data_IF_940523601684
#
_entry.id   IF_940523601684
#
_cell.length_a   1.000
_cell.length_b   1.000
_cell.length_c   1.000
_cell.angle_alpha   90.00
_cell.angle_beta   90.00
_cell.angle_gamma   90.00
#
_symmetry.space_group_name_H-M   'P 1'
#
loop_
_entity.id
_entity.type
_entity.pdbx_description
1 polymer ?
#
# COMPACT_ATOMS: atom_id res chain seq x y z
N UNK A 1 -29.28 -15.27 41.80
CA UNK A 1 -29.25 -14.31 41.13
C UNK A 1 -27.58 -13.68 40.85
N UNK A 2 -27.11 -13.69 41.63
CA UNK A 2 -25.62 -13.25 41.46
C UNK A 2 -24.67 -14.41 41.02
N UNK A 3 -25.04 -15.44 41.06
CA UNK A 3 -24.45 -16.57 40.06
C UNK A 3 -24.50 -16.39 38.79
N UNK A 4 -25.87 -16.42 38.43
CA UNK A 4 -26.13 -15.90 37.19
C UNK A 4 -25.42 -15.10 36.18
N UNK A 5 -25.61 -13.63 36.72
CA UNK A 5 -25.07 -12.38 37.27
C UNK A 5 -23.55 -12.37 36.33
N UNK A 6 -22.72 -13.68 37.24
CA UNK A 6 -21.62 -14.11 37.32
C UNK A 6 -21.13 -14.59 35.69
N UNK A 7 -22.04 -15.58 35.54
CA UNK A 7 -22.23 -16.71 34.19
C UNK A 7 -22.43 -15.93 32.65
N UNK A 8 -23.47 -14.92 32.47
CA UNK A 8 -23.76 -14.17 31.52
C UNK A 8 -22.48 -13.03 31.22
N UNK A 9 -21.78 -12.34 32.52
CA UNK A 9 -20.52 -11.53 32.30
C UNK A 9 -19.43 -12.84 31.70
N UNK A 10 -19.09 -13.50 32.61
CA UNK A 10 -17.83 -14.17 32.01
C UNK A 10 -18.22 -14.47 30.60
N UNK A 11 -19.62 -14.98 29.87
CA UNK A 11 -19.95 -15.50 28.77
C UNK A 11 -19.44 -14.19 27.79
N UNK A 12 -20.24 -12.79 27.92
CA UNK A 12 -19.69 -11.87 27.32
C UNK A 12 -18.41 -11.50 27.25
N UNK A 13 -17.76 -12.00 28.15
CA UNK A 13 -15.95 -11.66 28.08
C UNK A 13 -15.64 -12.14 27.12
N UNK A 14 -15.71 -13.44 27.32
CA UNK A 14 -15.02 -14.35 26.33
C UNK A 14 -15.58 -14.29 24.39
N UNK A 15 -16.40 -13.29 24.49
CA UNK A 15 -16.40 -13.15 23.56
C UNK A 15 -15.83 -11.75 23.07
N UNK A 16 -15.68 -10.55 23.94
CA UNK A 16 -15.64 -9.05 23.73
C UNK A 16 -14.23 -8.76 23.60
N UNK A 17 -13.36 -9.94 24.73
CA UNK A 17 -11.66 -10.08 24.38
C UNK A 17 -10.66 -9.99 23.55
N UNK A 18 -11.69 -11.43 22.81
CA UNK A 18 -10.56 -11.24 21.77
C UNK A 18 -11.18 -10.37 20.66
N UNK A 19 -12.39 -9.56 20.29
CA UNK A 19 -12.40 -8.53 19.14
C UNK A 19 -11.25 -7.67 19.82
N UNK A 20 -11.28 -7.33 20.84
CA UNK A 20 -10.12 -5.88 21.70
C UNK A 20 -8.99 -5.75 21.64
N UNK A 21 -8.72 -7.17 21.14
CA UNK A 21 -7.35 -7.58 21.27
C UNK A 21 -7.06 -7.88 19.87
N UNK A 22 -7.19 -8.12 19.19
CA UNK A 22 -7.99 -8.21 17.32
C UNK A 22 -7.57 -6.58 16.86
N UNK A 23 -8.75 -6.03 17.40
CA UNK A 23 -8.23 -4.27 17.07
C UNK A 23 -7.00 -3.96 17.41
N UNK A 24 -6.58 -4.14 18.75
CA UNK A 24 -5.23 -3.21 19.09
C UNK A 24 -4.02 -4.00 17.95
N UNK A 25 -4.25 -5.08 17.59
CA UNK A 25 -2.88 -5.44 16.49
C UNK A 25 -2.89 -5.00 15.26
N UNK A 26 -4.56 -4.58 14.98
CA UNK A 26 -4.63 -4.27 13.45
C UNK A 26 -4.72 -2.54 13.23
N UNK A 27 -4.23 -1.97 14.63
CA UNK A 27 -4.22 -0.41 14.59
C UNK A 27 -2.12 -0.28 15.08
N UNK A 28 -1.74 -1.36 15.43
CA UNK A 28 -0.54 -1.16 15.78
C UNK A 28 0.60 -1.62 14.42
N UNK A 29 -0.21 -2.49 13.48
CA UNK A 29 0.67 -2.59 12.11
C UNK A 29 0.71 -1.19 11.56
N UNK A 30 2.10 -0.45 11.73
CA UNK A 30 2.07 0.58 10.23
C UNK A 30 2.08 -0.10 9.20
N UNK A 31 1.16 0.00 8.77
CA UNK A 31 0.70 0.02 6.94
C UNK A 31 2.54 0.59 6.32
N UNK A 32 2.77 -0.98 5.90
CA UNK A 32 4.36 -0.42 5.38
C UNK A 32 3.92 0.12 4.17
N UNK A 33 4.12 1.48 3.72
CA UNK A 33 3.82 1.79 2.16
C UNK A 33 4.53 0.99 1.08
N UNK A 34 4.28 0.33 0.21
CA UNK A 34 4.48 -0.15 -0.37
C UNK A 34 5.67 0.67 -0.63
N UNK A 35 7.03 0.02 -0.57
CA UNK A 35 8.03 0.76 -0.72
C UNK A 35 8.43 0.71 -2.56
N UNK A 36 7.77 1.28 -3.31
CA UNK A 36 8.15 1.00 -4.84
C UNK A 36 9.58 1.63 -5.18
N UNK A 37 10.38 0.66 -5.57
CA UNK A 37 11.50 1.05 -6.01
C UNK A 37 11.69 1.65 -7.59
N UNK A 38 12.05 2.77 -7.61
CA UNK A 38 12.14 3.33 -9.21
C UNK A 38 13.09 2.88 -9.61
N UNK A 39 12.72 2.36 -10.80
CA UNK A 39 13.93 1.65 -11.98
C UNK A 39 14.48 2.77 -12.52
N UNK A 40 15.86 3.17 -12.09
CA UNK A 40 15.94 4.16 -13.02
C UNK A 40 16.62 3.94 -14.40
N UNK A 41 16.91 2.68 -14.40
CA UNK A 41 17.31 1.94 -15.77
C UNK A 41 16.08 2.05 -17.18
N UNK A 42 16.11 2.82 -18.06
CA UNK A 42 15.35 3.42 -19.20
C UNK A 42 16.21 2.57 -20.93
N UNK A 43 17.01 2.07 -20.34
CA UNK A 43 17.53 1.33 -21.52
C UNK A 43 16.41 0.63 -22.29
N UNK A 44 15.40 0.07 -21.96
CA UNK A 44 14.18 -0.92 -22.15
C UNK A 44 12.90 0.23 -22.74
N UNK A 45 12.95 1.19 -22.12
CA UNK A 45 12.14 2.46 -22.40
C UNK A 45 11.73 2.24 -23.67
N UNK A 46 10.06 1.89 -23.87
CA UNK A 46 9.48 2.41 -25.21
C UNK A 46 8.77 3.81 -25.23
N UNK A 47 8.54 3.96 -23.76
CA UNK A 47 7.32 5.33 -23.47
C UNK A 47 8.47 6.47 -22.93
N UNK A 48 7.84 7.55 -23.17
CA UNK A 48 8.10 9.01 -22.09
C UNK A 48 7.67 10.19 -21.87
N UNK A 49 7.23 10.65 -21.48
CA UNK A 49 6.80 11.67 -20.58
C UNK A 49 7.21 12.79 -21.03
N UNK A 50 6.68 13.64 -22.33
CA UNK A 50 7.30 15.03 -22.94
C UNK A 50 7.16 16.36 -21.87
N UNK A 51 8.06 17.42 -22.30
CA UNK A 51 7.86 18.50 -21.98
C UNK A 51 6.66 19.52 -21.43
N UNK A 52 5.17 18.61 -22.59
CA UNK A 52 3.86 19.27 -22.22
C UNK A 52 3.34 18.20 -21.27
N UNK A 53 3.99 17.35 -20.73
CA UNK A 53 3.35 15.99 -19.56
C UNK A 53 2.47 15.45 -20.09
N UNK A 54 2.49 14.56 -21.79
CA UNK A 54 2.00 13.75 -22.64
C UNK A 54 3.16 12.24 -22.63
N UNK A 55 2.21 11.28 -22.41
CA UNK A 55 2.84 9.87 -22.96
C UNK A 55 3.34 9.72 -24.73
N UNK A 56 4.52 9.72 -24.80
CA UNK A 56 5.36 9.46 -25.98
C UNK A 56 5.68 8.35 -26.38
N UNK A 57 5.99 7.74 -27.31
CA UNK A 57 6.59 6.80 -27.92
C UNK A 57 8.51 7.26 -27.74
N UNK A 58 9.46 6.56 -27.40
CA UNK A 58 10.67 7.22 -27.76
C UNK A 58 11.35 6.77 -28.91
N UNK A 59 11.19 7.68 -30.10
CA UNK A 59 11.47 7.91 -31.35
C UNK A 59 13.14 7.85 -31.26
N UNK A 60 13.91 6.98 -31.32
CA UNK A 60 15.84 7.07 -31.65
C UNK A 60 15.84 7.98 -32.64
N UNK A 61 14.86 8.28 -33.91
CA UNK A 61 15.38 9.12 -35.03
C UNK A 61 15.48 10.33 -34.87
N UNK A 62 13.99 10.56 -33.79
CA UNK A 62 14.38 12.06 -33.14
C UNK A 62 15.77 12.71 -32.54
N UNK A 63 16.09 11.98 -31.69
CA UNK A 63 17.28 11.84 -30.61
C UNK A 63 18.59 12.04 -31.56
N UNK A 64 18.81 11.16 -32.45
CA UNK A 64 20.18 11.68 -33.58
C UNK A 64 20.02 13.07 -34.61
N UNK A 65 18.87 13.80 -34.31
CA UNK A 65 18.63 15.15 -35.25
C UNK A 65 19.24 16.39 -34.33
N UNK A 66 19.02 16.04 -32.95
CA UNK A 66 19.13 17.29 -32.12
C UNK A 66 20.82 16.98 -31.33
N UNK A 67 21.86 16.14 -31.77
CA UNK A 67 22.96 15.94 -32.10
C UNK A 67 24.21 16.67 -32.27
N UNK A 68 23.67 17.26 -33.61
CA UNK A 68 24.38 18.13 -34.66
C UNK A 68 24.20 19.74 -34.53
#
# INVERSE_FOLDING_TARGET
>A
MQTILFEITALLAVIVLPLLLLRKKIRTQPKRAPKYKIDTDTEYARYAINENGFLEEINESKLYKNKH
#
